data_IF_803221280341
#
_entry.id   IF_803221280341
#
_cell.length_a   1.000
_cell.length_b   1.000
_cell.length_c   1.000
_cell.angle_alpha   90.00
_cell.angle_beta   90.00
_cell.angle_gamma   90.00
#
_symmetry.space_group_name_H-M   'P 1'
#
loop_
_entity.id
_entity.type
_entity.pdbx_description
1 polymer ?
#
# COMPACT_ATOMS: atom_id res chain seq x y z
N UNK A 1 15.27 -0.60 -15.27
CA UNK A 1 16.38 -1.71 -14.20
C UNK A 1 15.51 -0.97 -12.84
N UNK A 2 15.19 -1.99 -11.56
CA UNK A 2 14.41 -2.03 -10.74
C UNK A 2 13.36 -3.00 -10.19
N UNK A 3 14.52 -4.00 -10.41
CA UNK A 3 13.81 -5.84 -10.23
C UNK A 3 13.43 -5.90 -9.18
N UNK A 4 12.44 -6.17 -8.96
CA UNK A 4 11.19 -6.23 -7.60
C UNK A 4 12.16 -6.24 -6.29
N UNK A 5 13.03 -5.29 -5.84
CA UNK A 5 13.75 -5.20 -4.79
C UNK A 5 12.15 -4.44 -3.92
N UNK A 6 11.75 -3.21 -4.34
CA UNK A 6 10.89 -2.82 -3.88
C UNK A 6 9.10 -3.78 -3.82
N UNK A 7 9.02 -4.90 -4.55
CA UNK A 7 8.00 -5.73 -4.41
C UNK A 7 8.67 -7.20 -3.04
N UNK A 8 9.89 -7.26 -3.02
CA UNK A 8 10.36 -7.97 -2.04
C UNK A 8 10.29 -7.41 -0.63
N UNK A 9 11.07 -6.25 -0.61
CA UNK A 9 10.71 -5.27 0.71
C UNK A 9 9.32 -5.38 1.00
N UNK A 10 8.72 -5.22 0.28
CA UNK A 10 6.80 -4.66 0.60
C UNK A 10 6.53 -6.37 1.12
N UNK A 11 6.48 -7.70 0.19
CA UNK A 11 6.17 -8.67 0.69
C UNK A 11 6.70 -9.22 2.05
N UNK A 12 7.90 -9.00 2.76
CA UNK A 12 8.61 -9.35 3.61
C UNK A 12 8.07 -8.46 4.74
N UNK A 13 7.67 -7.57 4.76
CA UNK A 13 6.99 -6.22 5.42
C UNK A 13 5.20 -7.19 5.81
N UNK A 14 4.82 -7.23 4.99
CA UNK A 14 3.77 -7.80 5.03
C UNK A 14 3.75 -8.85 5.30
N UNK A 15 4.24 -9.83 5.62
CA UNK A 15 4.44 -11.30 6.34
C UNK A 15 4.73 -11.27 7.57
N UNK A 16 5.50 -10.24 7.86
CA UNK A 16 5.91 -9.64 9.66
C UNK A 16 4.53 -9.33 10.23
N UNK A 17 3.83 -8.52 9.32
CA UNK A 17 2.48 -7.92 9.70
C UNK A 17 1.66 -8.49 10.01
N UNK A 18 1.26 -9.81 9.39
CA UNK A 18 0.28 -11.22 9.47
C UNK A 18 0.49 -11.78 10.49
N UNK A 19 2.33 -11.74 10.37
CA UNK A 19 2.74 -12.57 11.88
C UNK A 19 2.40 -12.11 13.65
N UNK A 20 1.84 -10.81 13.16
CA UNK A 20 1.99 -10.12 14.09
C UNK A 20 0.40 -9.99 14.67
N UNK A 21 -0.53 -10.16 13.92
CA UNK A 21 -2.21 -10.43 13.60
C UNK A 21 -2.44 -8.94 13.46
N UNK A 22 -1.75 -8.16 12.84
CA UNK A 22 -2.54 -7.14 12.29
C UNK A 22 -3.59 -6.98 11.54
N UNK A 23 -4.34 -6.68 11.93
CA UNK A 23 -6.38 -6.61 10.40
C UNK A 23 -5.68 -5.99 8.92
N UNK A 24 -4.57 -4.60 9.67
CA UNK A 24 -5.36 -3.39 8.37
C UNK A 24 -3.56 -2.91 8.38
N UNK A 25 -3.25 -2.64 6.65
CA UNK A 25 -2.12 -1.80 6.65
C UNK A 25 -3.05 -0.64 5.78
N UNK A 26 -2.62 0.36 6.17
CA UNK A 26 -2.67 1.59 4.84
C UNK A 26 -1.13 2.21 4.92
N UNK A 27 -1.68 2.78 3.72
CA UNK A 27 -0.67 3.59 3.02
C UNK A 27 -1.28 4.92 2.14
N UNK A 28 -0.45 5.91 1.93
CA UNK A 28 -0.62 6.93 1.15
C UNK A 28 0.54 7.26 -0.14
N UNK A 29 -0.16 7.13 -0.94
CA UNK A 29 1.22 7.70 -2.25
C UNK A 29 0.23 8.57 -3.03
N UNK A 30 1.92 9.28 -3.05
CA UNK A 30 1.50 10.88 -4.19
C UNK A 30 0.91 9.97 -5.84
N UNK A 31 -0.17 11.17 -5.75
CA UNK A 31 -1.39 10.74 -7.20
C UNK A 31 -0.89 10.35 -8.19
N UNK A 32 0.32 10.90 -8.77
CA UNK A 32 1.01 11.14 -9.62
C UNK A 32 1.90 9.95 -9.78
N UNK A 33 2.66 8.85 -9.10
CA UNK A 33 3.51 7.50 -8.82
C UNK A 33 1.80 6.41 -9.56
N UNK A 34 2.04 6.18 -10.27
CA UNK A 34 0.97 5.34 -10.54
C UNK A 34 1.70 3.93 -10.95
N UNK A 35 2.92 4.21 -10.97
CA UNK A 35 3.41 3.02 -10.81
C UNK A 35 3.81 2.25 -9.63
N UNK A 36 3.78 2.88 -8.14
CA UNK A 36 3.67 2.69 -7.00
C UNK A 36 2.06 1.94 -6.19
N UNK A 37 1.67 2.86 -7.14
CA UNK A 37 -0.22 2.95 -7.41
C UNK A 37 -0.62 1.56 -7.62
N UNK A 38 -0.06 0.93 -8.42
CA UNK A 38 0.00 0.06 -9.24
C UNK A 38 0.19 -1.49 -8.47
N UNK A 39 1.56 -1.35 -8.12
CA UNK A 39 2.41 -2.38 -7.07
C UNK A 39 1.66 -2.70 -6.18
N UNK A 40 1.07 -1.43 -4.91
CA UNK A 40 0.11 -1.85 -4.18
C UNK A 40 -0.89 -2.81 -4.68
N UNK A 41 -1.60 -1.72 -5.72
CA UNK A 41 -3.01 -2.66 -5.78
C UNK A 41 -3.02 -3.91 -6.44
N UNK A 42 -1.96 -4.79 -6.78
CA UNK A 42 -1.11 -5.99 -7.34
C UNK A 42 -0.90 -6.81 -6.14
N UNK A 43 -0.27 -6.10 -4.98
CA UNK A 43 -0.46 -6.50 -3.59
C UNK A 43 -1.47 -7.24 -2.68
N UNK A 44 -2.96 -6.23 -3.47
CA UNK A 44 -4.10 -6.17 -2.60
C UNK A 44 -4.76 -5.21 -2.13
N UNK A 45 -3.86 -4.14 -2.02
CA UNK A 45 -4.34 -2.70 -1.15
C UNK A 45 -5.21 -2.21 -2.56
N UNK A 46 -6.40 -1.82 -1.78
CA UNK A 46 -7.56 -0.90 -2.06
C UNK A 46 -7.62 0.54 -1.94
N UNK A 47 -7.83 1.23 -2.94
CA UNK A 47 -8.22 2.72 -2.80
C UNK A 47 -9.44 3.09 -1.41
N UNK A 48 -9.16 3.51 -0.53
CA UNK A 48 -9.80 3.96 -0.02
C UNK A 48 -10.46 5.29 0.33
N UNK A 49 -9.76 6.23 -0.13
CA UNK A 49 -9.95 7.69 -0.03
C UNK A 49 -8.79 8.35 -0.93
N UNK A 50 -8.58 10.27 -0.72
CA UNK A 50 -7.81 10.89 -1.69
C UNK A 50 -7.63 11.77 -0.65
N UNK A 51 -6.18 12.21 0.26
CA UNK A 51 -5.84 13.39 0.59
C UNK A 51 -5.83 14.66 -0.27
N UNK A 52 -6.73 15.64 -0.72
CA UNK A 52 -6.20 16.58 -1.40
C UNK A 52 -4.83 17.59 -0.41
N UNK A 53 -4.10 18.04 -1.29
CA UNK A 53 -2.85 18.59 -0.87
C UNK A 53 -1.83 17.83 -0.01
N UNK A 54 -1.97 16.64 0.32
CA UNK A 54 -1.14 15.80 1.52
C UNK A 54 0.13 16.05 1.47
N UNK A 55 1.23 16.44 0.23
CA UNK A 55 2.46 16.79 -0.29
C UNK A 55 2.34 18.14 -0.01
N UNK A 56 3.39 19.15 0.16
CA UNK A 56 3.32 20.59 -0.12
C UNK A 56 4.53 20.91 -1.08
N UNK A 57 5.63 19.56 -1.24
CA UNK A 57 6.13 20.50 -2.44
C UNK A 57 6.86 19.60 -3.06
N UNK A 58 6.86 19.12 -4.31
CA UNK A 58 5.39 20.06 -5.03
C UNK A 58 3.58 19.59 -4.50
N UNK A 59 2.96 20.71 -4.54
CA UNK A 59 1.40 20.35 -3.80
C UNK A 59 1.30 19.06 -4.84
N UNK A 60 0.78 18.45 -4.10
CA UNK A 60 0.15 17.10 -4.29
C UNK A 60 -0.73 16.23 -3.96
N UNK A 61 -2.11 15.61 -4.45
CA UNK A 61 -2.80 14.62 -3.72
C UNK A 61 -1.85 13.77 -2.98
N UNK A 62 -2.31 12.96 -2.20
CA UNK A 62 -2.04 11.31 -1.48
C UNK A 62 -3.51 10.49 -2.14
N UNK A 63 -3.25 9.28 -2.76
CA UNK A 63 -4.47 8.37 -2.76
C UNK A 63 -3.74 7.50 -1.57
N UNK A 64 -4.65 7.29 -0.71
CA UNK A 64 -4.96 6.63 0.40
C UNK A 64 -5.27 5.26 0.01
N UNK A 65 -4.38 4.20 0.33
CA UNK A 65 -4.57 2.85 -0.36
C UNK A 65 -4.94 1.66 0.98
N UNK A 66 -5.59 1.21 1.18
CA UNK A 66 -5.72 0.48 2.19
C UNK A 66 -5.39 -1.50 1.99
N UNK A 67 -5.19 -2.23 3.05
CA UNK A 67 -5.21 -4.12 2.72
C UNK A 67 -5.43 -4.41 3.70
N UNK A 68 -6.56 -5.03 3.55
CA UNK A 68 -6.68 -6.09 4.90
C UNK A 68 -6.57 -7.33 5.22
N UNK A 69 -5.53 -7.47 5.86
CA UNK A 69 -4.53 -8.56 6.46
C UNK A 69 -5.19 -9.59 7.21
N UNK A 70 -6.47 -9.48 7.90
CA UNK A 70 -7.08 -10.51 8.33
C UNK A 70 -7.19 -12.34 7.88
N UNK A 71 -6.72 -12.70 8.23
CA UNK A 71 -6.84 -14.30 7.59
C UNK A 71 -7.79 -14.66 7.70
N UNK A 72 -8.14 -14.76 5.95
CA UNK A 72 -10.02 -15.51 5.78
C UNK A 72 -9.83 -16.85 5.87
N UNK A 73 -10.34 -16.54 7.92
CA UNK A 73 -10.34 -17.91 8.46
C UNK A 73 -11.17 -19.14 8.14
N UNK A 74 -10.33 -20.24 7.33
CA UNK A 74 -10.97 -21.33 6.61
C UNK A 74 -12.73 -21.63 7.20
N UNK A 75 -13.44 -21.45 5.75
CA UNK A 75 -14.89 -22.27 6.45
C UNK A 75 -14.72 -24.09 6.21
#
# INVERSE_FOLDING_TARGET
RGRGAGEAMLAHALDILRERDVSWVYLAVRASNTRAAELYRRFGFREIGRHRSYYAQPPEDALVLAMDLTPRGCS
#
